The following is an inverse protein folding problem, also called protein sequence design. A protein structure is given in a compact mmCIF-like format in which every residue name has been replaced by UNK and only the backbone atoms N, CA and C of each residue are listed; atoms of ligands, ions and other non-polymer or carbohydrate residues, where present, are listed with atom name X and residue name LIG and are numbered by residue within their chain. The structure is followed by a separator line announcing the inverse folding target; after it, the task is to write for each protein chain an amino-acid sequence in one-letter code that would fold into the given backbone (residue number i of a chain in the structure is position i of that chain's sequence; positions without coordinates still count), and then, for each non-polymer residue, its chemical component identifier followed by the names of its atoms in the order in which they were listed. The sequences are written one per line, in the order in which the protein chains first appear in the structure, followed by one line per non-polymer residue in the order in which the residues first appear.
data_IF_329020283160
#
_entry.id   IF_329020283160
#
_cell.length_a   1.000
_cell.length_b   1.000
_cell.length_c   1.000
_cell.angle_alpha   90.00
_cell.angle_beta   90.00
_cell.angle_gamma   90.00
#
_symmetry.space_group_name_H-M   'P 1'
#
loop_
_entity.id
_entity.type
_entity.pdbx_description
1 polymer ?
#
# COMPACT_ATOMS: atom_id res chain seq x y z
N UNK A 1 24.01 -20.45 11.56
CA UNK A 1 22.59 -20.56 11.96
C UNK A 1 22.14 -19.37 11.26
N UNK A 2 21.23 -19.24 10.89
CA UNK A 2 20.24 -17.72 10.78
C UNK A 2 18.91 -17.64 11.67
N UNK A 3 19.22 -16.75 12.64
CA UNK A 3 17.88 -16.66 13.59
C UNK A 3 17.34 -15.73 13.24
N UNK A 4 16.18 -15.85 13.67
CA UNK A 4 14.99 -15.33 13.59
C UNK A 4 15.27 -13.42 13.27
N UNK A 5 15.91 -12.73 14.30
CA UNK A 5 15.87 -11.43 13.86
C UNK A 5 16.77 -11.36 12.52
N UNK A 6 17.81 -12.30 11.76
CA UNK A 6 18.29 -11.82 10.76
C UNK A 6 17.14 -12.00 9.65
N UNK A 7 15.82 -12.69 9.58
CA UNK A 7 15.10 -12.82 8.37
C UNK A 7 13.89 -12.18 8.87
N UNK A 8 13.58 -11.71 9.82
CA UNK A 8 12.34 -11.07 9.82
C UNK A 8 12.40 -9.58 9.46
N UNK A 9 11.38 -9.66 8.70
CA UNK A 9 10.97 -8.26 7.81
C UNK A 9 11.95 -7.80 6.73
N UNK A 10 12.68 -9.37 6.39
CA UNK A 10 13.75 -9.05 5.61
C UNK A 10 13.28 -8.82 4.08
N UNK A 11 11.82 -9.21 3.53
CA UNK A 11 11.19 -8.91 2.54
C UNK A 11 10.53 -7.96 2.26
N UNK A 12 10.48 -6.82 3.59
CA UNK A 12 9.51 -5.53 4.00
C UNK A 12 10.56 -4.06 2.84
N UNK A 13 9.90 -4.18 2.03
CA UNK A 13 10.25 -2.27 1.54
C UNK A 13 9.98 -1.42 2.67
N UNK A 14 11.09 -1.23 3.89
CA UNK A 14 10.32 -1.08 4.69
C UNK A 14 11.18 0.93 4.88
N UNK A 15 11.31 1.40 5.86
CA UNK A 15 11.81 3.10 5.88
C UNK A 15 13.39 2.81 5.54
N UNK A 16 14.02 1.91 6.05
CA UNK A 16 15.18 1.14 5.99
C UNK A 16 16.26 1.21 4.28
N UNK A 17 14.82 0.69 3.97
CA UNK A 17 15.12 0.03 2.57
C UNK A 17 14.58 1.49 1.61
N UNK A 18 14.02 1.93 1.87
CA UNK A 18 13.25 3.38 1.22
C UNK A 18 14.46 4.34 0.97
N UNK A 19 15.46 4.49 1.89
CA UNK A 19 16.44 5.31 2.31
C UNK A 19 17.43 4.75 1.70
N UNK A 20 17.65 3.80 1.50
CA UNK A 20 19.13 2.55 0.95
C UNK A 20 18.51 2.93 -0.61
N UNK A 21 17.44 3.17 -1.23
CA UNK A 21 17.32 3.18 -2.73
C UNK A 21 16.34 4.04 -3.27
N UNK A 22 15.86 5.07 -2.17
CA UNK A 22 15.63 6.47 -2.39
C UNK A 22 16.47 7.51 -2.88
N UNK A 23 16.15 9.02 -3.83
CA UNK A 23 16.88 9.83 -3.46
C UNK A 23 16.69 10.41 -2.41
N UNK A 24 17.45 11.25 -1.80
CA UNK A 24 16.90 11.88 -0.58
C UNK A 24 16.05 12.89 -0.38
N UNK A 25 15.43 14.01 -1.72
CA UNK A 25 14.44 14.57 -2.20
C UNK A 25 13.25 13.25 -2.21
N UNK A 26 13.37 12.38 -3.25
CA UNK A 26 12.43 11.31 -3.47
C UNK A 26 11.83 11.05 -1.83
N UNK A 27 13.01 10.74 -1.00
CA UNK A 27 12.34 9.94 0.13
C UNK A 27 11.92 10.68 1.05
N UNK A 28 11.95 12.11 1.41
CA UNK A 28 11.97 13.57 1.63
C UNK A 28 10.26 13.64 1.80
N UNK A 29 9.78 13.39 -0.07
CA UNK A 29 8.54 13.62 -0.67
C UNK A 29 7.93 12.84 0.19
N UNK A 30 7.74 11.64 -0.11
CA UNK A 30 7.26 10.39 0.13
C UNK A 30 7.07 10.55 1.68
N UNK A 31 7.80 10.86 2.40
CA UNK A 31 7.95 10.77 4.26
C UNK A 31 7.14 11.98 4.47
N UNK A 32 6.63 12.84 3.46
CA UNK A 32 5.82 14.15 3.76
C UNK A 32 4.02 13.82 3.25
N UNK A 33 4.17 12.65 2.41
CA UNK A 33 2.74 12.17 2.18
C UNK A 33 2.30 11.74 3.17
N UNK A 34 3.19 10.38 3.63
CA UNK A 34 2.97 9.67 4.85
C UNK A 34 2.62 10.29 6.02
N UNK A 35 3.41 11.07 6.79
CA UNK A 35 3.52 11.96 7.69
C UNK A 35 2.30 12.77 8.11
N UNK A 36 2.06 14.07 6.75
CA UNK A 36 1.08 15.16 6.89
C UNK A 36 -0.13 14.75 6.07
N UNK A 37 -0.38 13.28 5.35
CA UNK A 37 -0.86 13.32 4.74
C UNK A 37 -1.23 14.62 2.89
N UNK A 38 -0.18 14.88 2.53
CA UNK A 38 0.52 15.64 1.28
C UNK A 38 0.14 15.07 0.13
N UNK A 39 0.15 15.63 -0.60
CA UNK A 39 -0.67 15.14 -2.30
C UNK A 39 0.46 14.21 -2.76
N UNK A 40 0.55 13.40 -2.86
CA UNK A 40 1.67 12.59 -4.25
C UNK A 40 1.86 13.01 -5.23
N UNK A 41 3.09 13.69 -5.80
CA UNK A 41 3.34 13.84 -7.27
C UNK A 41 3.88 12.89 -8.40
N UNK A 42 3.67 12.52 -9.50
CA UNK A 42 3.39 11.43 -10.15
C UNK A 42 5.06 11.40 -9.80
N UNK A 43 5.63 12.83 -10.60
CA UNK A 43 7.42 12.18 -10.33
C UNK A 43 7.74 11.19 -9.46
N UNK A 44 7.31 11.35 -8.17
CA UNK A 44 8.05 11.07 -7.11
C UNK A 44 7.65 9.77 -6.86
N UNK A 45 6.19 8.99 -6.86
CA UNK A 45 5.48 7.96 -7.65
C UNK A 45 6.18 7.07 -8.25
N UNK A 46 6.58 7.80 -9.40
CA UNK A 46 7.39 6.82 -10.69
C UNK A 46 8.75 6.67 -10.21
N UNK A 47 9.79 7.65 -9.10
CA UNK A 47 10.83 6.99 -8.58
C UNK A 47 10.77 5.93 -7.88
N UNK A 48 9.47 6.16 -6.83
CA UNK A 48 9.09 4.90 -5.69
C UNK A 48 8.81 3.97 -6.34
N UNK A 49 8.07 3.68 -7.41
CA UNK A 49 7.68 2.98 -8.25
C UNK A 49 8.90 1.82 -8.96
N UNK A 50 9.82 2.32 -9.74
CA UNK A 50 11.07 1.81 -10.05
C UNK A 50 12.06 1.18 -9.19
N UNK A 51 12.31 2.22 -7.67
CA UNK A 51 13.15 1.55 -6.62
C UNK A 51 12.64 0.45 -6.14
N UNK A 52 11.28 0.51 -5.61
CA UNK A 52 10.07 -0.69 -5.37
C UNK A 52 10.24 -1.96 -6.21
N UNK A 53 9.95 -1.89 -7.47
CA UNK A 53 10.23 -2.94 -8.32
C UNK A 53 12.01 -3.17 -8.40
N UNK A 54 12.78 -2.40 -8.83
CA UNK A 54 14.17 -3.04 -8.48
C UNK A 54 14.48 -3.97 -7.63
N UNK A 55 13.88 -3.33 -5.99
CA UNK A 55 14.20 -4.24 -5.01
C UNK A 55 13.70 -5.34 -5.18
N UNK A 56 12.26 -5.82 -5.77
CA UNK A 56 11.61 -7.03 -5.76
C UNK A 56 12.15 -7.84 -6.57
N UNK A 57 12.79 -7.38 -8.15
CA UNK A 57 13.31 -8.21 -9.22
C UNK A 57 14.58 -8.19 -8.23
N UNK A 58 15.02 -7.99 -7.17
CA UNK A 58 16.66 -7.61 -6.48
C UNK A 58 16.25 -9.29 -5.45
N UNK A 59 15.17 -9.21 -5.07
CA UNK A 59 14.53 -10.51 -4.36
C UNK A 59 14.15 -11.81 -4.63
N UNK A 60 13.47 -11.72 -6.13
CA UNK A 60 13.30 -12.66 -7.10
C UNK A 60 11.93 -12.69 -7.27
N UNK A 61 11.46 -11.66 -7.07
CA UNK A 61 9.94 -11.23 -7.80
C UNK A 61 9.69 -10.81 -9.18
N UNK A 62 8.86 -11.68 -9.76
CA UNK A 62 8.68 -11.63 -11.14
C UNK A 62 7.29 -10.52 -11.70
N UNK A 63 6.44 -10.47 -10.23
CA UNK A 63 5.07 -10.38 -9.88
C UNK A 63 4.86 -9.01 -9.68
N UNK A 64 3.68 -8.01 -9.49
CA UNK A 64 3.32 -7.56 -8.32
C UNK A 64 1.52 -7.55 -8.26
N UNK A 65 0.96 -7.37 -7.41
CA UNK A 65 -0.65 -7.15 -7.10
C UNK A 65 -0.61 -6.05 -5.92
N UNK A 66 -2.01 -5.88 -6.28
CA UNK A 66 -2.60 -4.43 -5.57
C UNK A 66 -3.15 -4.88 -4.27
N UNK A 67 -2.46 -5.32 -3.10
CA UNK A 67 -3.04 -6.39 -1.67
C UNK A 67 -4.22 -5.19 -1.46
N UNK A 68 -5.53 -6.13 -1.04
CA UNK A 68 -5.85 -5.46 -0.46
C UNK A 68 -7.42 -5.98 0.19
N UNK A 69 -7.75 -6.05 1.65
CA UNK A 69 -8.72 -6.98 2.02
C UNK A 69 -10.53 -6.64 1.85
N UNK A 70 -10.81 -7.35 0.83
CA UNK A 70 -12.58 -6.61 0.52
C UNK A 70 -13.18 -6.92 1.70
N UNK A 71 -14.19 -5.96 1.52
CA UNK A 71 -15.64 -6.73 2.90
C UNK A 71 -16.04 -8.29 2.99
N UNK A 72 -15.85 -8.99 1.92
CA UNK A 72 -16.12 -10.27 1.47
C UNK A 72 -15.09 -11.21 2.89
N UNK A 73 -14.06 -10.80 3.03
CA UNK A 73 -13.03 -11.38 3.88
C UNK A 73 -12.19 -12.13 3.55
N UNK A 74 -12.33 -12.58 2.38
CA UNK A 74 -10.72 -13.63 1.67
C UNK A 74 -10.13 -12.36 0.94
N UNK A 75 -8.57 -11.96 1.18
CA UNK A 75 -7.82 -11.18 0.37
C UNK A 75 -8.22 -11.21 -0.92
N UNK A 76 -8.16 -10.57 -1.71
CA UNK A 76 -8.12 -10.32 -3.34
C UNK A 76 -6.83 -10.45 -4.09
N UNK A 77 -6.05 -10.55 -4.85
CA UNK A 77 -4.93 -10.81 -5.36
C UNK A 77 -4.83 -10.46 -6.77
N UNK A 78 -4.42 -9.88 -7.51
CA UNK A 78 -4.80 -10.14 -8.93
C UNK A 78 -3.17 -9.70 -9.22
N UNK A 79 -2.81 -10.61 -10.03
CA UNK A 79 -1.12 -10.77 -10.08
C UNK A 79 -0.61 -10.18 -11.51
N UNK A 80 -0.01 -9.04 -11.69
CA UNK A 80 0.37 -8.70 -12.77
C UNK A 80 1.98 -8.69 -13.03
N UNK A 81 2.51 -9.13 -13.85
CA UNK A 81 3.59 -9.60 -13.91
C UNK A 81 4.31 -7.65 -14.73
N UNK A 82 5.67 -7.96 -14.00
CA UNK A 82 6.89 -6.49 -14.49
C UNK A 82 6.60 -6.30 -15.84
N UNK A 83 6.21 -7.40 -16.98
CA UNK A 83 6.83 -7.63 -17.98
C UNK A 83 6.27 -6.77 -19.04
N UNK A 84 6.62 -5.84 -20.06
CA UNK A 84 5.89 -4.92 -21.20
C UNK A 84 6.77 -4.96 -22.21
N UNK A 85 6.03 -5.89 -23.65
CA UNK A 85 6.76 -6.01 -24.41
C UNK A 85 7.25 -4.67 -25.07
N UNK A 86 8.11 -4.45 -25.82
CA UNK A 86 9.20 -3.50 -26.21
C UNK A 86 8.48 -3.15 -27.87
N UNK A 87 9.04 -2.24 -28.49
CA UNK A 87 8.44 -2.02 -30.05
C UNK A 87 9.39 -3.10 -30.78
N UNK A 88 10.60 -3.21 -30.31
CA UNK A 88 11.05 -3.47 -30.99
C UNK A 88 11.38 -5.47 -30.97
N UNK A 89 10.55 -5.87 -30.33
CA UNK A 89 9.81 -7.48 -30.21
C UNK A 89 10.98 -7.97 -29.04
N UNK A 90 11.08 -6.73 -28.06
CA UNK A 90 12.34 -7.45 -27.20
C UNK A 90 11.26 -7.45 -25.64
N UNK A 91 11.79 -7.78 -24.21
CA UNK A 91 10.77 -7.20 -23.15
C UNK A 91 11.62 -6.47 -22.27
N UNK A 92 10.97 -6.14 -21.53
CA UNK A 92 11.63 -5.02 -20.60
C UNK A 92 10.47 -5.15 -19.40
N UNK A 93 11.23 -5.27 -18.01
CA UNK A 93 10.66 -5.18 -16.54
C UNK A 93 10.27 -3.35 -16.43
N UNK A 94 9.25 -3.33 -16.51
CA UNK A 94 8.67 -1.88 -15.99
C UNK A 94 7.31 -1.73 -14.88
N UNK A 95 7.34 -0.95 -13.81
CA UNK A 95 6.51 -0.60 -12.92
C UNK A 95 6.66 1.16 -13.10
N UNK A 96 5.14 1.62 -13.24
CA UNK A 96 4.99 3.20 -13.05
C UNK A 96 4.39 3.56 -12.04
N UNK A 97 4.98 4.65 -11.85
CA UNK A 97 4.36 5.24 -10.69
C UNK A 97 2.20 5.54 -11.14
N UNK A 98 1.91 5.39 -12.12
CA UNK A 98 0.38 5.19 -12.38
C UNK A 98 -0.23 4.39 -11.77
N UNK A 99 1.00 3.24 -11.90
CA UNK A 99 0.79 1.57 -11.46
C UNK A 99 0.36 1.16 -10.42
N UNK A 100 1.26 2.06 -9.45
CA UNK A 100 1.80 2.02 -8.47
C UNK A 100 0.44 2.87 -7.35
N UNK A 101 -0.11 4.09 -7.91
CA UNK A 101 -1.07 4.70 -7.08
C UNK A 101 -2.34 4.17 -7.15
N UNK A 102 -2.91 3.57 -8.40
CA UNK A 102 -4.28 3.35 -8.84
C UNK A 102 -4.40 2.23 -9.90
N UNK A 103 -4.85 1.22 -9.00
CA UNK A 103 -5.15 -0.23 -9.78
C UNK A 103 -6.71 -0.29 -10.25
N UNK A 104 -6.90 -0.53 -11.03
CA UNK A 104 -8.60 -1.02 -11.18
C UNK A 104 -8.99 -2.44 -11.22
N UNK A 105 -8.78 -2.95 -10.42
CA UNK A 105 -8.95 -4.56 -9.98
C UNK A 105 -10.88 -4.68 -10.91
N UNK A 106 -11.03 -5.59 -11.62
CA UNK A 106 -12.73 -5.87 -11.54
C UNK A 106 -12.73 -6.93 -10.99
N UNK A 107 -14.52 -7.10 -11.00
CA UNK A 107 -15.00 -8.24 -10.15
C UNK A 107 -14.52 -9.71 -10.00
N UNK A 108 -13.56 -10.01 -11.34
CA UNK A 108 -12.73 -11.30 -11.43
C UNK A 108 -11.57 -11.42 -10.49
N UNK A 109 -11.39 -10.38 -10.04
CA UNK A 109 -10.27 -10.06 -9.26
C UNK A 109 -10.89 -10.76 -7.49
N UNK A 110 -12.34 -11.13 -7.36
CA UNK A 110 -12.07 -11.73 -6.12
C UNK A 110 -12.61 -13.21 -5.91
N UNK A 111 -11.88 -13.86 -5.37
CA UNK A 111 -11.90 -15.07 -5.08
C UNK A 111 -13.36 -15.82 -4.69
N UNK A 112 -14.64 -14.46 -4.29
CA UNK A 112 -16.26 -15.45 -3.89
C UNK A 112 -16.70 -14.40 -3.59
N UNK A 113 -17.10 -13.44 -4.83
CA UNK A 113 -17.88 -12.35 -4.87
C UNK A 113 -19.38 -13.30 -5.10
N UNK A 114 -20.18 -13.67 -4.50
CA UNK A 114 -21.49 -14.34 -5.24
C UNK A 114 -21.82 -12.68 -6.29
N UNK A 115 -22.68 -13.25 -7.13
CA UNK A 115 -23.12 -12.62 -8.75
C UNK A 115 -23.01 -11.07 -7.92
N UNK A 116 -23.40 -10.76 -7.21
CA UNK A 116 -24.35 -9.92 -6.63
C UNK A 116 -22.81 -9.02 -5.81
N UNK A 117 -22.27 -9.44 -5.51
CA UNK A 117 -21.00 -9.03 -4.62
C UNK A 117 -19.85 -8.32 -5.84
N UNK A 118 -20.02 -9.32 -7.08
CA UNK A 118 -18.93 -9.03 -8.03
C UNK A 118 -20.13 -7.62 -9.16
N UNK A 119 -21.16 -7.73 -9.33
CA UNK A 119 -21.84 -6.66 -9.86
C UNK A 119 -21.86 -5.13 -9.00
N UNK A 120 -21.50 -4.86 -7.74
CA UNK A 120 -21.31 -3.62 -7.24
C UNK A 120 -19.97 -3.67 -6.70
N UNK A 121 -19.12 -4.03 -6.96
CA UNK A 121 -17.94 -4.07 -6.57
C UNK A 121 -16.66 -3.42 -7.31
N UNK A 122 -17.60 -3.07 -8.46
CA UNK A 122 -16.97 -2.01 -9.69
C UNK A 122 -16.04 -0.71 -8.78
N UNK A 123 -15.06 -0.75 -8.60
CA UNK A 123 -13.92 0.77 -8.25
C UNK A 123 -12.42 0.46 -8.76
N UNK A 124 -11.70 1.51 -7.44
CA UNK A 124 -10.09 1.36 -7.84
C UNK A 124 -9.73 0.88 -6.65
N UNK A 125 -8.49 0.66 -6.61
CA UNK A 125 -7.53 0.47 -5.44
C UNK A 125 -6.54 1.94 -5.33
N UNK A 126 -6.34 2.07 -4.42
CA UNK A 126 -5.80 3.35 -4.17
C UNK A 126 -4.25 3.29 -2.96
N UNK A 127 -3.12 3.03 -3.93
CA UNK A 127 -1.82 2.95 -2.96
C UNK A 127 -1.81 3.93 -1.76
N UNK A 128 -1.54 2.82 -0.49
CA UNK A 128 -1.81 3.10 0.99
C UNK A 128 0.08 3.65 1.21
N UNK A 129 0.37 4.45 1.17
CA UNK A 129 1.97 4.45 1.39
C UNK A 129 2.44 4.39 3.45
N UNK A 130 1.28 4.59 3.91
CA UNK A 130 1.80 4.21 5.21
C UNK A 130 1.80 2.96 5.81
N UNK A 131 1.42 1.95 4.74
CA UNK A 131 1.74 0.76 5.05
C UNK A 131 2.92 0.17 4.11
N UNK A 132 3.79 -0.77 4.46
CA UNK A 132 4.99 -1.23 3.17
C UNK A 132 4.47 -2.29 2.46
N UNK A 133 5.08 -1.79 1.57
CA UNK A 133 5.15 -2.97 -0.19
C UNK A 133 5.71 -4.05 0.85
N UNK A 134 5.67 -5.57 0.29
CA UNK A 134 6.54 -6.58 0.95
C UNK A 134 6.33 -7.63 -0.11
N UNK A 135 6.95 -8.60 -0.16
CA UNK A 135 7.18 -9.68 -1.18
C UNK A 135 6.78 -11.06 -0.21
N UNK A 136 5.64 -11.77 -0.84
CA UNK A 136 5.51 -12.84 -0.65
C UNK A 136 5.67 -13.61 -1.94
N UNK A 137 6.33 -15.22 -1.64
CA UNK A 137 6.44 -16.10 -3.19
C UNK A 137 6.82 -15.10 -4.03
N UNK A 138 7.06 -15.00 -4.97
CA UNK A 138 7.46 -14.15 -5.94
C UNK A 138 7.22 -13.00 -6.82
N UNK A 139 5.69 -12.24 -5.29
CA UNK A 139 5.08 -11.53 -6.08
C UNK A 139 5.43 -10.24 -4.86
N UNK A 140 5.66 -9.11 -5.20
CA UNK A 140 5.31 -7.71 -4.85
C UNK A 140 3.78 -7.35 -4.36
N UNK A 141 3.87 -7.01 -2.91
CA UNK A 141 1.99 -7.25 -2.54
C UNK A 141 2.31 -5.73 -2.10
N UNK A 142 1.65 -4.77 -2.78
CA UNK A 142 1.28 -3.63 -2.21
C UNK A 142 0.27 -3.07 -1.86
N UNK A 143 0.25 -2.35 -0.21
CA UNK A 143 -0.82 -2.60 0.49
C UNK A 143 -1.86 -1.23 -0.51
N UNK A 144 -2.95 -1.38 -0.39
CA UNK A 144 -4.04 -0.71 -0.80
C UNK A 144 -5.45 -0.45 -0.12
N UNK A 145 -5.92 0.59 -0.59
CA UNK A 145 -7.20 1.09 0.07
C UNK A 145 -8.43 0.27 -1.49
N UNK A 146 -9.56 0.25 -0.95
CA UNK A 146 -10.39 -0.23 -2.67
C UNK A 146 -11.62 0.43 -1.98
N UNK A 147 -11.89 0.92 -3.35
CA UNK A 147 -12.83 2.26 -3.24
C UNK A 147 -13.82 1.55 -4.33
N UNK A 148 -15.15 2.20 -4.22
CA UNK A 148 -16.22 1.97 -5.15
C UNK A 148 -16.06 3.53 -6.47
N UNK A 149 -16.42 3.89 -7.25
CA UNK A 149 -16.74 5.09 -8.38
C UNK A 149 -17.18 6.48 -7.21
N UNK A 150 -18.37 5.34 -6.66
CA UNK A 150 -18.69 6.77 -5.77
C UNK A 150 -17.98 7.18 -4.47
N UNK A 151 -16.87 6.74 -4.09
CA UNK A 151 -16.00 6.89 -2.91
C UNK A 151 -17.02 6.07 -1.90
N UNK A 152 -17.56 4.92 -1.75
CA UNK A 152 -17.80 4.35 -0.69
C UNK A 152 -16.27 3.12 -0.63
N UNK A 153 -16.42 2.82 0.74
CA UNK A 153 -15.51 1.43 1.11
C UNK A 153 -15.91 0.51 0.85
N UNK A 154 -15.23 -0.45 0.25
CA UNK A 154 -15.28 -1.79 -0.87
C UNK A 154 -14.28 -2.52 0.26
N UNK A 155 -13.21 -2.71 0.90
CA UNK A 155 -12.57 -2.80 1.90
C UNK A 155 -12.83 -2.56 3.26
N UNK A 156 -11.46 -3.24 4.24
CA UNK A 156 -11.73 -3.19 5.68
C UNK A 156 -10.74 -1.89 5.79
N UNK A 157 -9.68 -1.48 5.11
CA UNK A 157 -8.70 -1.06 5.43
C UNK A 157 -9.20 0.83 5.47
N UNK A 158 -9.87 1.00 4.42
CA UNK A 158 -11.04 2.80 3.97
C UNK A 158 -11.71 3.02 5.37
N UNK A 159 -12.56 2.02 6.06
CA UNK A 159 -13.17 2.41 7.17
C UNK A 159 -11.85 2.64 8.18
N UNK A 160 -11.03 1.93 8.32
CA UNK A 160 -10.10 1.93 9.95
C UNK A 160 -9.04 3.48 9.37
N UNK A 161 -8.65 3.83 7.91
CA UNK A 161 -8.31 5.03 7.65
C UNK A 161 -8.93 6.45 7.71
N UNK A 162 -10.09 5.84 7.80
CA UNK A 162 -10.96 6.95 7.58
C UNK A 162 -11.65 7.55 9.26
N UNK A 163 -11.46 6.46 10.34
CA UNK A 163 -11.79 6.42 11.72
C UNK A 163 -10.24 7.24 12.12
N UNK A 164 -9.37 6.74 11.88
CA UNK A 164 -8.00 6.93 11.86
C UNK A 164 -7.67 9.05 12.14
N UNK A 165 -8.05 9.67 10.78
CA UNK A 165 -8.24 10.43 10.55
C UNK A 165 -9.28 11.59 11.30
N UNK A 166 -10.31 10.35 11.79
CA UNK A 166 -11.55 11.47 12.21
C UNK A 166 -10.93 11.85 14.28
N UNK A 167 -10.47 10.63 14.57
CA UNK A 167 -9.98 10.64 15.97
C UNK A 167 -8.60 11.35 15.81
N UNK A 168 -7.83 12.30 15.01
CA UNK A 168 -6.36 12.70 14.32
C UNK A 168 -7.16 14.32 14.33
N UNK A 169 -8.30 14.65 14.37
CA UNK A 169 -9.08 15.89 13.91
C UNK A 169 -9.72 16.30 15.34
N UNK A 170 -9.99 15.08 16.32
CA UNK A 170 -10.48 15.49 17.41
C UNK A 170 -9.78 15.63 18.55
N UNK A 171 -8.35 15.04 18.38
CA UNK A 171 -7.14 14.53 19.50
C UNK A 171 -6.63 16.05 19.13
N UNK A 172 -6.39 16.75 17.90
CA UNK A 172 -5.43 17.89 17.71
C UNK A 172 -6.40 19.14 18.27
N UNK A 173 -7.67 19.05 17.96
CA UNK A 173 -8.31 19.80 19.02
C UNK A 173 -8.46 19.84 20.22
N UNK A 174 -8.27 19.03 21.06
CA UNK A 174 -8.18 18.77 22.17
C UNK A 174 -6.67 19.33 23.21
N UNK A 175 -5.54 19.13 21.69
CA UNK A 175 -3.78 19.74 22.34
C UNK A 175 -4.08 20.79 22.17
N UNK A 176 -5.03 21.59 21.22
CA UNK A 176 -5.14 23.41 21.33
C UNK A 176 -5.17 23.66 22.25
N UNK A 177 -6.67 23.15 22.31
CA UNK A 177 -7.63 23.72 23.84
C UNK A 177 -6.10 23.67 25.36
N UNK A 178 -5.55 22.77 25.25
CA UNK A 178 -4.54 22.80 25.98
C UNK A 178 -2.89 23.53 26.04
N UNK A 179 -3.58 24.23 25.08
CA UNK A 179 -2.10 24.88 24.03
C UNK A 179 -0.99 24.50 23.91
N UNK A 180 -1.34 23.32 23.35
CA UNK A 180 -0.30 22.71 22.19
C UNK A 180 -0.77 22.80 20.99
N UNK A 181 0.46 23.91 20.44
CA UNK A 181 -0.03 24.37 18.99
C UNK A 181 1.75 23.38 17.89
N UNK A 182 1.80 22.60 19.52
CA UNK A 182 3.65 22.07 18.37
C UNK A 182 3.38 21.03 17.49
N UNK A 183 2.21 19.83 18.03
CA UNK A 183 2.16 18.98 17.32
C UNK A 183 1.20 19.54 16.06
N UNK A 184 1.52 18.11 15.00
CA UNK A 184 1.01 18.71 13.81
C UNK A 184 0.28 17.22 13.38
N UNK A 185 0.60 16.40 14.32
CA UNK A 185 -0.38 14.81 13.62
C UNK A 185 -0.61 14.12 14.99
N UNK A 186 -1.57 13.09 15.78
CA UNK A 186 -1.72 12.49 16.21
C UNK A 186 -2.04 10.83 15.26
N UNK A 187 -1.38 10.25 15.63
CA UNK A 187 -1.74 8.73 15.24
C UNK A 187 -2.47 7.59 16.34
N UNK A 188 -2.94 6.94 15.82
CA UNK A 188 -3.34 5.61 16.79
C UNK A 188 -2.11 4.37 16.69
N UNK A 189 -1.69 3.53 17.31
CA UNK A 189 -0.97 2.64 17.49
C UNK A 189 -2.07 1.12 17.83
N UNK A 190 -1.66 -0.11 17.27
CA UNK A 190 -2.00 -1.01 17.52
C UNK A 190 -0.90 -2.04 18.08
N UNK A 191 -1.53 -2.35 18.90
CA UNK A 191 -0.52 -4.53 19.02
C UNK A 191 -1.49 -5.31 18.75
N UNK A 192 -0.90 -6.05 17.57
CA UNK A 192 -1.73 -7.42 17.56
C UNK A 192 -1.47 -8.19 18.56
N UNK A 193 -2.73 -9.15 19.02
CA UNK A 193 -2.06 -9.64 20.01
C UNK A 193 -2.79 -11.33 19.05
N UNK A 194 -2.19 -12.54 19.56
CA UNK A 194 -2.65 -14.00 18.98
C UNK A 194 -3.23 -14.42 19.82
N UNK A 195 -4.60 -15.15 19.67
CA UNK A 195 -5.44 -15.41 20.87
C UNK A 195 -5.98 -16.99 20.34
N UNK A 196 -5.86 -18.11 20.92
CA UNK A 196 -6.26 -19.90 20.09
C UNK A 196 -7.41 -20.10 21.42
N UNK A 197 -8.70 -20.38 20.53
CA UNK A 197 -10.05 -20.91 21.34
C UNK A 197 -9.62 -22.52 21.62
N UNK A 198 -9.42 -23.25 22.49
CA UNK A 198 -9.39 -24.90 22.62
C UNK A 198 -10.77 -25.38 22.70
#
# INVERSE_FOLDING_TARGET
MTTVPDYFGSLVFDDRVMRAKLSEDVYNSLKKTIDEGAQLNLDVANAVASAMKDWAVEHGATHFTHWFQPMTGVTAEKHDSFITPAPDGSVIMEFSGKELIKGEPDASSFPSGGLRATFEARGYTAWDPSSYAFIKGKTLCIPTAFCSYGGEALDKKTPLLRSMDALNKQAMRILHLFGNDTVKYVRTSVGPEQEYFL
#
